data_IF_584974504095
#
_entry.id   IF_584974504095
#
_cell.length_a   1.000
_cell.length_b   1.000
_cell.length_c   1.000
_cell.angle_alpha   90.00
_cell.angle_beta   90.00
_cell.angle_gamma   90.00
#
_symmetry.space_group_name_H-M   'P 1'
#
loop_
_entity.id
_entity.type
_entity.pdbx_description
1 polymer ?
#
# COMPACT_ATOMS: atom_id res chain seq x y z
N UNK A 1 13.97 -23.52 5.18
CA UNK A 1 14.41 -22.16 6.15
C UNK A 1 13.19 -21.69 6.22
N UNK A 2 12.95 -21.50 7.78
CA UNK A 2 11.60 -20.73 7.92
C UNK A 2 12.44 -19.27 7.68
N UNK A 3 11.58 -18.78 6.58
CA UNK A 3 11.98 -16.97 6.90
C UNK A 3 10.82 -16.37 7.63
N UNK A 4 11.43 -16.21 9.17
CA UNK A 4 10.86 -15.47 10.02
C UNK A 4 10.77 -13.80 9.73
N UNK A 5 10.17 -14.04 8.46
CA UNK A 5 9.36 -12.36 8.36
C UNK A 5 9.15 -11.67 9.27
N UNK A 6 9.05 -10.76 10.57
CA UNK A 6 8.63 -10.00 11.15
C UNK A 6 7.55 -9.01 10.53
N UNK A 7 6.16 -8.69 10.53
CA UNK A 7 5.64 -7.55 9.74
C UNK A 7 5.92 -6.46 10.31
N UNK A 8 5.69 -5.37 9.40
CA UNK A 8 6.51 -4.18 9.72
C UNK A 8 5.35 -3.68 11.14
N UNK A 9 6.02 -2.91 11.87
CA UNK A 9 4.84 -2.14 12.89
C UNK A 9 4.05 -2.98 13.67
N UNK A 10 4.22 -4.66 13.62
CA UNK A 10 3.17 -5.22 13.59
C UNK A 10 2.49 -5.25 15.20
N UNK A 11 3.33 -4.92 16.41
CA UNK A 11 3.10 -4.49 17.78
C UNK A 11 2.25 -3.24 17.61
N UNK A 12 2.84 -2.34 17.23
CA UNK A 12 1.80 -0.99 16.74
C UNK A 12 0.68 -0.96 16.29
N UNK A 13 0.83 -2.39 15.02
CA UNK A 13 -0.81 -1.76 14.18
C UNK A 13 -1.74 -3.04 15.22
N UNK A 14 -1.28 -3.73 15.97
CA UNK A 14 -2.41 -4.46 16.86
C UNK A 14 -2.26 -3.56 17.83
N UNK A 15 -1.97 -2.75 18.72
CA UNK A 15 -2.50 -1.92 19.75
C UNK A 15 -3.24 -0.85 18.75
N UNK A 16 -2.95 -0.05 17.68
CA UNK A 16 -3.77 0.67 17.30
C UNK A 16 -5.05 0.52 17.39
N UNK A 17 -5.05 -1.17 16.26
CA UNK A 17 -6.81 -1.41 16.05
C UNK A 17 -7.39 -1.91 17.22
N UNK A 18 -7.32 -1.73 18.38
CA UNK A 18 -7.76 -2.19 19.95
C UNK A 18 -8.64 -3.19 19.62
N UNK A 19 -8.38 -4.18 19.19
CA UNK A 19 -8.98 -5.22 18.84
C UNK A 19 -9.79 -6.32 20.01
N UNK A 20 -11.08 -6.26 19.31
CA UNK A 20 -12.25 -6.85 20.78
C UNK A 20 -12.65 -8.29 19.87
N UNK A 21 -12.27 -9.05 21.10
CA UNK A 21 -12.24 -10.71 20.43
C UNK A 21 -13.88 -10.80 20.02
N UNK A 22 -14.89 -9.92 19.49
CA UNK A 22 -15.97 -10.38 19.16
C UNK A 22 -16.63 -9.18 18.20
N UNK A 23 -15.33 -8.63 17.72
CA UNK A 23 -15.65 -7.97 16.41
C UNK A 23 -14.86 -8.03 15.42
N UNK A 24 -15.26 -7.58 14.29
CA UNK A 24 -15.23 -7.61 12.73
C UNK A 24 -14.27 -6.56 12.41
N UNK A 25 -13.20 -7.52 11.67
CA UNK A 25 -11.64 -6.63 11.36
C UNK A 25 -11.70 -7.11 10.03
N UNK A 26 -11.05 -5.91 8.82
CA UNK A 26 -10.12 -6.08 8.22
C UNK A 26 -8.94 -6.02 7.56
N UNK A 27 -8.38 -7.14 7.11
CA UNK A 27 -6.84 -6.99 6.40
C UNK A 27 -6.62 -6.70 5.41
N UNK A 28 -6.86 -5.39 4.50
CA UNK A 28 -6.68 -5.29 3.11
C UNK A 28 -5.76 -5.94 2.71
N UNK A 29 -4.21 -6.06 3.27
CA UNK A 29 -3.26 -6.57 2.67
C UNK A 29 -2.62 -7.45 3.27
N UNK A 30 -3.16 -8.77 2.79
CA UNK A 30 -2.87 -9.80 3.65
C UNK A 30 -1.57 -10.30 3.41
N UNK A 31 -1.19 -10.50 2.44
CA UNK A 31 0.91 -10.74 2.09
C UNK A 31 0.92 -12.18 2.45
N UNK A 32 2.16 -12.02 3.99
CA UNK A 32 2.13 -13.55 4.29
C UNK A 32 1.10 -14.06 5.16
N UNK A 33 0.09 -13.30 5.48
CA UNK A 33 -0.73 -13.21 6.38
C UNK A 33 -0.41 -12.82 8.21
N UNK A 34 0.73 -12.08 8.41
CA UNK A 34 1.61 -12.15 9.39
C UNK A 34 0.85 -11.22 10.36
N UNK A 35 0.20 -10.08 9.93
CA UNK A 35 -0.86 -9.25 10.66
C UNK A 35 -2.13 -10.04 10.71
N UNK A 36 -2.57 -10.68 10.20
CA UNK A 36 -3.39 -11.55 9.85
C UNK A 36 -4.07 -12.33 11.28
N UNK A 37 -2.69 -12.85 11.16
CA UNK A 37 -2.73 -14.13 12.39
C UNK A 37 -2.91 -13.65 13.84
N UNK A 38 -1.99 -12.22 14.14
CA UNK A 38 -2.29 -11.69 15.37
C UNK A 38 -3.22 -10.99 15.48
N UNK A 39 -4.21 -10.82 14.74
CA UNK A 39 -5.73 -10.50 14.76
C UNK A 39 -6.84 -11.29 14.96
N UNK A 40 -6.46 -12.65 14.33
CA UNK A 40 -7.53 -14.06 14.42
C UNK A 40 -7.23 -14.86 15.24
N UNK A 41 -5.62 -14.65 16.26
CA UNK A 41 -5.38 -14.93 17.45
C UNK A 41 -6.15 -14.15 18.67
N UNK A 42 -6.61 -13.26 18.05
CA UNK A 42 -7.48 -12.78 19.27
C UNK A 42 -8.79 -12.74 19.57
N UNK A 43 -9.50 -13.22 17.98
CA UNK A 43 -10.77 -13.29 18.01
C UNK A 43 -11.76 -14.31 18.13
N UNK A 44 -12.19 -14.51 19.45
CA UNK A 44 -13.10 -15.71 20.13
C UNK A 44 -14.37 -15.86 18.77
N UNK A 45 -15.12 -14.99 18.88
CA UNK A 45 -16.40 -14.95 18.23
C UNK A 45 -16.82 -14.06 17.21
N UNK A 46 -15.03 -13.05 17.11
CA UNK A 46 -15.23 -12.10 15.90
C UNK A 46 -14.92 -12.78 14.56
N UNK A 47 -15.04 -12.00 13.55
CA UNK A 47 -14.45 -12.10 12.08
C UNK A 47 -13.13 -11.68 11.48
N UNK A 48 -12.39 -11.85 10.82
CA UNK A 48 -11.30 -11.41 9.86
C UNK A 48 -11.84 -11.38 8.46
N UNK A 49 -11.88 -10.46 7.51
CA UNK A 49 -11.76 -10.54 6.41
C UNK A 49 -10.52 -10.22 6.27
N UNK A 50 -10.09 -11.32 5.28
CA UNK A 50 -8.67 -10.70 4.40
C UNK A 50 -9.01 -10.63 3.38
N UNK A 51 -7.80 -9.83 2.49
CA UNK A 51 -7.93 -9.01 0.95
C UNK A 51 -6.57 -8.97 0.73
N UNK A 52 -6.37 -9.80 -0.51
CA UNK A 52 -5.27 -9.80 -1.45
C UNK A 52 -5.14 -10.24 -2.90
N UNK A 53 -4.91 -8.81 -3.68
CA UNK A 53 -4.74 -8.97 -5.48
C UNK A 53 -3.55 -10.27 -5.72
N UNK A 54 -3.10 -10.71 -4.99
CA UNK A 54 -1.96 -11.46 -4.97
C UNK A 54 -3.03 -13.07 -4.99
N UNK A 55 -2.62 -14.01 -5.89
CA UNK A 55 -3.45 -15.45 -5.44
C UNK A 55 -2.60 -16.10 -4.69
N UNK A 56 -1.16 -15.57 -5.36
CA UNK A 56 -0.18 -16.64 -3.97
C UNK A 56 -0.08 -16.27 -2.43
N UNK A 57 -0.67 -15.02 -2.49
CA UNK A 57 -0.59 -14.65 -1.05
C UNK A 57 -1.84 -15.06 -0.24
N UNK A 58 -3.26 -15.43 -1.16
CA UNK A 58 -4.37 -16.02 -0.72
C UNK A 58 -4.08 -17.79 -0.64
N UNK A 59 -3.18 -18.38 -1.75
CA UNK A 59 -3.07 -19.49 -1.33
C UNK A 59 -2.55 -20.04 -0.20
N UNK A 60 -0.99 -19.25 0.32
CA UNK A 60 -0.09 -19.20 1.16
C UNK A 60 -0.98 -18.91 2.42
N UNK A 61 -1.77 -18.39 2.65
CA UNK A 61 -2.87 -17.37 3.80
C UNK A 61 -3.64 -18.98 4.40
N UNK A 62 -3.89 -19.76 3.42
CA UNK A 62 -4.76 -21.07 3.79
C UNK A 62 -4.48 -21.37 4.95
N UNK A 63 -3.22 -22.07 4.74
CA UNK A 63 -2.01 -23.01 5.64
C UNK A 63 -2.21 -22.33 7.07
N UNK A 64 -1.51 -20.56 6.63
CA UNK A 64 -0.90 -19.78 7.81
C UNK A 64 -2.43 -19.85 8.92
N UNK A 65 -3.09 -19.45 8.12
CA UNK A 65 -4.51 -19.01 9.07
C UNK A 65 -5.68 -20.45 9.50
N UNK A 66 -4.85 -20.97 9.09
CA UNK A 66 -5.68 -23.25 8.96
C UNK A 66 -6.44 -23.25 10.55
N UNK A 67 -5.53 -22.87 11.69
CA UNK A 67 -5.97 -22.89 12.84
C UNK A 67 -7.76 -21.76 12.97
N UNK A 68 -8.17 -20.96 12.48
CA UNK A 68 -8.76 -19.96 12.33
C UNK A 68 -9.72 -20.06 11.64
N UNK A 69 -9.72 -20.57 10.53
CA UNK A 69 -10.62 -20.71 9.18
C UNK A 69 -11.96 -20.53 9.62
N UNK A 70 -12.58 -21.12 10.70
CA UNK A 70 -13.72 -20.74 11.00
C UNK A 70 -13.94 -19.53 11.05
N UNK A 71 -13.49 -18.40 11.62
CA UNK A 71 -13.47 -16.95 11.47
C UNK A 71 -12.79 -16.27 10.66
N UNK A 72 -12.14 -16.95 9.90
CA UNK A 72 -11.25 -15.71 8.37
C UNK A 72 -11.76 -16.44 7.19
N UNK A 73 -11.62 -14.83 6.51
CA UNK A 73 -12.82 -15.26 5.03
C UNK A 73 -11.55 -14.34 4.38
N UNK A 74 -10.99 -15.25 3.18
CA UNK A 74 -10.06 -14.82 2.46
C UNK A 74 -10.51 -14.35 0.84
N UNK A 75 -10.37 -13.65 0.36
CA UNK A 75 -10.71 -12.92 -0.55
C UNK A 75 -9.72 -12.10 -1.82
N UNK A 76 -9.70 -13.18 -3.06
CA UNK A 76 -8.95 -12.55 -4.37
C UNK A 76 -9.33 -11.17 -4.92
N UNK A 77 -9.08 -9.66 -4.56
CA UNK A 77 -9.65 -8.62 -4.59
C UNK A 77 -8.76 -7.69 -4.27
N UNK A 78 -8.61 -6.46 -5.52
CA UNK A 78 -7.71 -4.69 -4.76
C UNK A 78 -8.61 -4.35 -3.70
N UNK A 79 -7.73 -3.69 -2.63
CA UNK A 79 -8.12 -3.22 -1.55
C UNK A 79 -9.05 -1.74 -1.77
N UNK A 80 -9.14 -1.47 -3.22
CA UNK A 80 -9.66 -0.73 -3.63
C UNK A 80 -11.50 -1.05 -3.64
N UNK A 81 -11.77 -1.59 -3.47
CA UNK A 81 -12.96 -2.60 -3.10
C UNK A 81 -13.45 -3.08 -2.33
N UNK A 82 -12.94 -2.45 -1.14
CA UNK A 82 -13.34 -3.17 0.43
C UNK A 82 -14.86 -3.21 1.03
N UNK A 83 -15.41 -1.93 0.37
CA UNK A 83 -16.48 -1.46 0.65
C UNK A 83 -17.91 -2.03 0.02
N UNK A 84 -17.05 -2.66 -1.28
CA UNK A 84 -18.09 -3.59 -1.93
C UNK A 84 -17.97 -4.60 -1.91
N UNK A 85 -16.78 -5.82 -1.44
CA UNK A 85 -16.84 -6.73 -0.70
C UNK A 85 -17.14 -6.70 0.63
N UNK A 86 -17.50 -5.79 1.44
CA UNK A 86 -18.08 -5.97 2.82
C UNK A 86 -19.30 -6.22 2.75
N UNK A 87 -19.99 -5.53 1.83
CA UNK A 87 -21.37 -5.52 0.97
C UNK A 87 -21.67 -6.87 0.45
N UNK A 88 -20.93 -7.63 -0.67
CA UNK A 88 -21.24 -8.98 -1.03
C UNK A 88 -20.93 -10.50 0.51
N UNK A 89 -20.78 -9.71 1.61
CA UNK A 89 -20.34 -10.75 2.68
C UNK A 89 -21.30 -9.95 3.64
N UNK A 90 -22.47 -9.21 3.07
CA UNK A 90 -23.57 -8.60 4.24
C UNK A 90 -22.52 -7.77 5.73
N UNK A 91 -21.56 -7.64 5.76
CA UNK A 91 -21.46 -7.26 6.40
C UNK A 91 -21.34 -5.40 6.51
N UNK A 92 -22.52 -4.82 7.69
CA UNK A 92 -22.66 -3.47 7.42
C UNK A 92 -21.44 -2.76 7.64
N UNK A 93 -20.91 -3.06 8.80
CA UNK A 93 -19.57 -2.28 8.97
C UNK A 93 -18.67 -3.38 10.12
N UNK A 94 -17.10 -2.62 10.45
CA UNK A 94 -16.36 -3.46 10.56
C UNK A 94 -15.54 -2.34 12.25
N UNK A 95 -15.23 -2.89 12.86
CA UNK A 95 -14.42 -2.67 14.12
C UNK A 95 -13.06 -1.83 14.10
N UNK A 96 -12.56 -2.66 12.66
CA UNK A 96 -11.23 -2.12 12.59
C UNK A 96 -11.10 -2.85 11.88
N UNK A 97 -9.70 -1.79 10.71
CA UNK A 97 -9.33 -2.12 9.60
C UNK A 97 -7.98 -1.94 9.42
N UNK A 98 -7.05 -2.53 8.24
CA UNK A 98 -5.28 -2.56 8.38
C UNK A 98 -5.08 -2.33 6.93
N UNK A 99 -4.28 -1.58 6.34
CA UNK A 99 -3.63 -1.89 5.27
C UNK A 99 -2.15 -1.50 5.31
N UNK A 100 -1.33 -2.33 4.78
CA UNK A 100 0.03 -2.66 4.81
C UNK A 100 0.26 -2.55 3.50
N UNK A 101 0.46 -1.18 2.99
CA UNK A 101 0.63 -0.78 1.95
C UNK A 101 2.05 -1.17 0.72
N UNK A 102 2.05 -0.97 -0.13
CA UNK A 102 3.52 -1.77 -1.05
C UNK A 102 3.31 -3.17 -1.42
N UNK A 103 4.78 -3.38 -1.70
CA UNK A 103 5.16 -4.47 -2.40
C UNK A 103 5.68 -5.59 -1.26
N UNK A 104 4.80 -7.20 -0.93
CA UNK A 104 5.09 -8.19 0.17
C UNK A 104 6.58 -8.48 -0.06
N UNK A 105 7.06 -9.43 0.66
CA UNK A 105 8.43 -9.58 0.80
C UNK A 105 8.70 -10.54 -0.06
N UNK A 106 7.69 -11.66 -0.59
CA UNK A 106 7.97 -12.54 -1.26
C UNK A 106 7.45 -12.18 -2.95
N UNK A 107 7.22 -11.05 -2.99
CA UNK A 107 6.92 -10.26 -4.45
C UNK A 107 8.43 -9.63 -4.45
N UNK A 108 9.27 -8.88 -3.60
CA UNK A 108 10.62 -8.96 -3.56
C UNK A 108 11.87 -9.73 -3.74
N UNK A 109 11.49 -11.22 -3.01
CA UNK A 109 12.29 -12.13 -2.82
C UNK A 109 12.69 -13.11 -3.98
N UNK A 110 11.08 -12.81 -4.88
CA UNK A 110 10.78 -14.20 -6.36
C UNK A 110 11.40 -13.04 -7.24
N UNK A 111 12.42 -13.01 -7.72
CA UNK A 111 13.46 -12.95 -8.57
C UNK A 111 12.49 -12.60 -9.86
N UNK A 112 11.79 -13.92 -10.53
CA UNK A 112 11.01 -13.93 -11.52
C UNK A 112 9.78 -12.43 -11.71
N UNK A 113 9.26 -12.45 -10.43
CA UNK A 113 8.40 -11.54 -10.35
C UNK A 113 8.56 -9.75 -11.16
N UNK A 114 9.55 -10.11 -11.59
CA UNK A 114 10.70 -8.40 -12.13
C UNK A 114 10.56 -7.35 -10.69
N UNK A 115 9.83 -7.45 -9.93
CA UNK A 115 10.46 -6.09 -8.52
C UNK A 115 11.66 -5.50 -8.53
N UNK A 116 12.75 -6.43 -8.50
CA UNK A 116 13.92 -6.14 -8.11
C UNK A 116 14.88 -5.75 -9.19
N UNK A 117 15.67 -4.76 -8.89
CA UNK A 117 16.83 -4.09 -10.13
C UNK A 117 18.30 -4.62 -10.01
N UNK A 118 18.02 -5.74 -8.67
CA UNK A 118 19.81 -6.07 -8.61
C UNK A 118 19.73 -7.79 -9.11
N UNK A 119 18.51 -7.91 -9.33
CA UNK A 119 18.68 -9.63 -10.46
C UNK A 119 18.06 -9.68 -11.47
N UNK A 120 18.28 -10.72 -11.84
CA UNK A 120 17.96 -10.23 -14.07
C UNK A 120 16.86 -11.47 -14.19
N UNK A 121 15.75 -10.29 -14.37
CA UNK A 121 14.25 -11.26 -14.66
C UNK A 121 13.55 -10.14 -15.63
N UNK A 122 12.32 -10.89 -16.21
CA UNK A 122 11.63 -10.63 -17.02
C UNK A 122 10.90 -9.18 -16.71
N UNK A 123 10.31 -8.19 -17.05
CA UNK A 123 9.62 -7.10 -16.96
C UNK A 123 8.35 -7.35 -16.23
N UNK A 124 7.88 -7.59 -15.32
CA UNK A 124 6.44 -8.16 -15.19
C UNK A 124 6.30 -6.89 -14.25
N UNK A 125 6.66 -7.03 -12.88
CA UNK A 125 6.21 -6.14 -12.01
C UNK A 125 5.04 -6.15 -10.75
N UNK A 126 3.65 -7.09 -11.77
CA UNK A 126 2.37 -7.48 -11.48
C UNK A 126 2.24 -7.60 -10.07
N UNK A 127 1.33 -6.86 -9.31
CA UNK A 127 0.88 -7.38 -8.00
C UNK A 127 0.23 -8.97 -8.15
N UNK A 128 -0.94 -8.53 -8.98
CA UNK A 128 -1.71 -9.56 -9.80
C UNK A 128 -1.08 -10.28 -11.03
N UNK A 129 -0.92 -11.53 -11.25
CA UNK A 129 -0.24 -11.86 -12.10
C UNK A 129 -1.28 -12.27 -13.35
N UNK A 130 -2.71 -11.60 -13.01
CA UNK A 130 -3.59 -12.24 -14.00
C UNK A 130 -3.90 -11.31 -14.66
N UNK A 131 -3.56 -10.06 -13.63
CA UNK A 131 -3.54 -8.49 -14.58
C UNK A 131 -2.91 -8.28 -16.21
N UNK A 132 -3.67 -7.45 -17.11
CA UNK A 132 -3.12 -7.41 -18.07
C UNK A 132 -1.84 -6.83 -18.70
N UNK A 133 -1.49 -5.11 -17.41
CA UNK A 133 -0.37 -4.57 -17.71
C UNK A 133 0.49 -4.87 -17.33
N UNK A 134 2.04 -4.98 -17.77
CA UNK A 134 3.22 -5.49 -17.58
C UNK A 134 4.43 -4.25 -17.61
N UNK A 135 5.38 -4.37 -16.71
CA UNK A 135 6.11 -3.68 -16.78
C UNK A 135 6.99 -3.36 -18.27
N UNK A 136 6.88 -4.50 -18.90
CA UNK A 136 7.58 -4.83 -19.90
C UNK A 136 6.15 -3.56 -21.27
N UNK A 137 5.39 -4.05 -21.01
CA UNK A 137 4.50 -3.28 -21.71
C UNK A 137 4.70 -1.52 -21.26
N UNK A 138 4.52 -0.68 -20.51
CA UNK A 138 4.63 0.19 -19.83
C UNK A 138 6.18 0.92 -20.38
N UNK A 139 7.16 0.26 -20.48
CA UNK A 139 8.77 0.37 -20.73
C UNK A 139 8.90 0.50 -22.21
N UNK A 140 8.29 -0.58 -23.04
CA UNK A 140 8.49 -0.66 -24.77
C UNK A 140 7.09 0.06 -25.53
N UNK A 141 6.01 0.22 -24.88
CA UNK A 141 4.77 0.60 -25.78
C UNK A 141 4.49 2.42 -25.26
N UNK A 142 4.62 2.70 -24.01
CA UNK A 142 3.79 3.77 -23.51
C UNK A 142 5.30 4.85 -24.05
N UNK A 143 4.16 6.10 -24.67
CA UNK A 143 5.07 7.28 -24.99
C UNK A 143 5.91 8.13 -23.97
N UNK A 144 6.74 8.64 -24.48
CA UNK A 144 8.04 9.64 -24.04
C UNK A 144 7.20 10.76 -23.09
N UNK A 145 6.21 11.12 -23.44
CA UNK A 145 5.11 11.57 -22.30
C UNK A 145 5.04 10.99 -21.18
N UNK A 146 4.54 10.16 -21.24
CA UNK A 146 3.88 8.86 -20.27
C UNK A 146 5.08 8.89 -19.41
N UNK A 147 5.94 7.66 -19.96
CA UNK A 147 7.14 7.44 -19.27
C UNK A 147 7.90 8.81 -18.19
N UNK A 148 8.55 9.47 -19.06
CA UNK A 148 8.47 11.30 -18.16
C UNK A 148 7.60 11.80 -17.11
N UNK A 149 6.41 11.12 -17.27
CA UNK A 149 5.23 12.11 -16.58
C UNK A 149 5.08 10.93 -15.24
N UNK A 150 5.68 9.80 -15.41
CA UNK A 150 4.92 8.55 -14.41
C UNK A 150 6.78 8.29 -13.52
N UNK A 151 7.59 8.88 -14.11
CA UNK A 151 9.52 9.04 -13.76
C UNK A 151 9.11 10.14 -12.41
N UNK A 152 8.82 11.17 -13.16
CA UNK A 152 8.41 12.56 -12.26
C UNK A 152 7.31 12.30 -10.83
N UNK A 153 6.28 12.03 -11.33
CA UNK A 153 5.72 11.96 -10.34
C UNK A 153 5.11 10.68 -9.46
N UNK A 154 5.68 9.37 -9.48
CA UNK A 154 5.49 8.25 -9.21
C UNK A 154 6.64 8.05 -8.51
N UNK A 155 7.80 8.85 -9.16
CA UNK A 155 9.23 8.33 -8.87
C UNK A 155 9.85 9.72 -8.07
N UNK A 156 9.15 10.23 -8.74
CA UNK A 156 9.97 12.11 -7.54
C UNK A 156 11.20 11.77 -8.22
N UNK A 157 11.66 11.63 -9.65
CA UNK A 157 13.05 10.87 -10.18
C UNK A 157 13.15 12.84 -10.78
N UNK A 158 14.06 13.42 -10.85
CA UNK A 158 14.87 14.35 -11.24
C UNK A 158 15.15 14.32 -12.80
N UNK A 159 15.65 13.14 -12.93
CA UNK A 159 16.23 12.23 -14.51
C UNK A 159 15.17 12.30 -15.18
N UNK A 160 13.44 12.19 -14.93
CA UNK A 160 12.69 11.74 -15.65
C UNK A 160 12.74 11.75 -17.03
N UNK A 161 12.67 13.37 -17.58
CA UNK A 161 13.89 13.38 -18.91
C UNK A 161 14.52 13.04 -19.96
N UNK A 162 15.58 12.50 -19.06
CA UNK A 162 16.81 12.03 -19.91
C UNK A 162 16.72 10.40 -19.99
N UNK A 163 16.03 9.71 -18.79
CA UNK A 163 15.81 8.74 -18.45
C UNK A 163 14.56 7.68 -19.50
N UNK A 164 13.43 8.50 -19.95
CA UNK A 164 12.29 8.71 -20.24
C UNK A 164 13.01 8.83 -22.23
N UNK A 165 13.78 9.32 -22.23
CA UNK A 165 14.65 9.70 -23.79
C UNK A 165 15.03 8.53 -24.01
N UNK A 166 16.03 7.61 -22.63
CA UNK A 166 17.05 7.02 -23.25
C UNK A 166 16.56 5.50 -23.20
N UNK A 167 15.03 5.21 -22.54
CA UNK A 167 14.70 4.16 -22.83
C UNK A 167 13.84 4.07 -24.41
N UNK A 168 13.30 5.28 -24.79
CA UNK A 168 12.47 5.25 -25.78
C UNK A 168 13.50 4.96 -27.07
N UNK A 169 14.46 5.52 -26.98
CA UNK A 169 16.15 5.12 -28.36
C UNK A 169 16.42 3.88 -27.96
N UNK A 170 16.45 3.65 -26.74
CA UNK A 170 17.23 2.20 -26.88
C UNK A 170 16.22 1.03 -27.23
N UNK A 171 14.57 1.28 -27.03
CA UNK A 171 13.48 0.32 -27.52
C UNK A 171 13.42 0.23 -29.10
N UNK A 172 14.01 1.27 -29.71
CA UNK A 172 13.85 1.49 -31.18
C UNK A 172 14.64 0.50 -32.15
N UNK A 173 15.97 0.21 -31.32
CA UNK A 173 16.72 -0.89 -31.50
C UNK A 173 16.50 -2.54 -31.53
N UNK A 174 16.10 -2.78 -29.72
CA UNK A 174 15.52 -3.75 -29.78
C UNK A 174 14.68 -3.54 -28.24
N UNK A 175 13.42 -4.42 -28.59
CA UNK A 175 12.92 -4.06 -26.63
C UNK A 175 13.63 -4.35 -25.78
N UNK A 176 13.08 -4.07 -24.62
CA UNK A 176 14.14 -3.89 -23.27
C UNK A 176 13.45 -4.84 -22.82
N UNK A 177 13.92 -6.20 -22.19
CA UNK A 177 13.59 -7.37 -21.91
C UNK A 177 13.61 -7.66 -20.68
N UNK A 178 15.02 -7.25 -19.42
CA UNK A 178 14.91 -7.64 -18.56
C UNK A 178 15.19 -6.45 -17.71
N UNK A 179 15.23 -6.86 -16.49
CA UNK A 179 14.96 -5.71 -15.22
C UNK A 179 16.48 -4.96 -15.10
N UNK A 180 18.04 -6.32 -15.72
CA UNK A 180 19.24 -5.65 -15.14
C UNK A 180 19.33 -4.79 -16.91
N UNK A 181 18.29 -5.08 -18.05
CA UNK A 181 18.94 -4.09 -18.82
C UNK A 181 18.19 -2.58 -18.36
N UNK A 182 16.86 -2.69 -18.15
CA UNK A 182 15.99 -1.52 -17.81
C UNK A 182 17.09 -0.66 -17.11
N UNK A 183 17.91 -1.27 -15.69
CA UNK A 183 18.68 -0.58 -14.59
C UNK A 183 19.86 0.01 -15.08
N UNK A 184 20.59 -0.28 -16.08
CA UNK A 184 21.28 0.03 -16.97
C UNK A 184 20.96 1.26 -17.83
N UNK A 185 19.90 1.01 -18.84
CA UNK A 185 19.58 2.14 -19.28
C UNK A 185 19.31 3.37 -18.26
N UNK A 186 18.95 2.94 -17.27
CA UNK A 186 18.56 4.58 -16.18
C UNK A 186 19.78 5.18 -16.14
N UNK A 187 20.70 3.53 -15.47
CA UNK A 187 22.12 4.42 -14.89
C UNK A 187 22.74 5.05 -16.09
N UNK A 188 22.85 4.58 -17.66
CA UNK A 188 23.29 5.38 -18.20
C UNK A 188 23.19 6.86 -18.76
N UNK A 189 21.52 6.56 -18.59
CA UNK A 189 20.88 8.34 -18.81
C UNK A 189 21.31 9.19 -17.52
N UNK A 190 21.77 8.77 -16.44
CA UNK A 190 22.35 9.68 -15.25
C UNK A 190 23.40 10.15 -14.91
N UNK A 191 23.51 11.67 -14.64
CA UNK A 191 25.00 12.38 -14.61
C UNK A 191 25.99 11.59 -13.38
N UNK A 192 27.39 11.33 -13.40
CA UNK A 192 27.86 10.79 -12.55
C UNK A 192 28.06 11.28 -11.24
N UNK A 193 27.58 12.37 -11.02
CA UNK A 193 27.65 12.85 -9.49
C UNK A 193 25.99 12.50 -8.71
N UNK A 194 24.70 12.23 -9.62
CA UNK A 194 23.65 11.45 -9.36
C UNK A 194 24.03 9.63 -8.64
N UNK A 195 25.06 8.94 -9.51
CA UNK A 195 25.54 7.86 -9.37
C UNK A 195 26.32 7.46 -8.26
N UNK A 196 27.11 8.84 -7.66
CA UNK A 196 27.42 8.44 -6.22
C UNK A 196 26.32 8.65 -5.15
N UNK A 197 25.27 8.94 -5.45
CA UNK A 197 24.32 8.85 -4.32
C UNK A 197 23.87 7.84 -3.61
N UNK A 198 23.84 7.72 -2.01
CA UNK A 198 23.68 5.80 -1.56
C UNK A 198 22.67 5.56 -1.98
N UNK A 199 21.32 5.90 -2.60
CA UNK A 199 20.81 5.03 -3.13
C UNK A 199 20.91 4.53 -4.42
N UNK A 200 20.19 3.26 -4.66
CA UNK A 200 20.18 2.72 -6.49
C UNK A 200 20.06 3.49 -7.36
N UNK A 201 21.02 3.94 -8.02
CA UNK A 201 20.24 4.51 -9.35
C UNK A 201 18.70 4.53 -9.57
N UNK A 202 18.33 3.23 -10.25
CA UNK A 202 16.78 2.54 -10.96
C UNK A 202 15.96 2.81 -9.32
N UNK A 203 16.51 2.57 -8.69
CA UNK A 203 15.54 2.89 -7.38
C UNK A 203 14.17 3.57 -7.69
N UNK A 204 14.22 4.73 -8.13
CA UNK A 204 12.41 5.75 -8.18
C UNK A 204 12.15 5.69 -9.64
N UNK A 205 12.52 4.95 -10.64
CA UNK A 205 12.28 4.67 -11.99
C UNK A 205 11.90 3.37 -11.79
N UNK A 206 11.96 2.04 -10.98
CA UNK A 206 11.50 1.29 -10.73
C UNK A 206 10.19 1.12 -9.95
N UNK A 207 9.92 1.87 -8.59
CA UNK A 207 9.04 2.45 -8.07
C UNK A 207 7.77 3.06 -8.69
N UNK A 208 8.10 4.19 -9.81
CA UNK A 208 7.63 4.45 -10.60
C UNK A 208 6.49 4.05 -11.84
N UNK A 209 7.74 3.01 -12.05
CA UNK A 209 6.93 1.90 -12.78
C UNK A 209 6.01 0.99 -12.29
N UNK A 210 6.52 0.20 -11.32
CA UNK A 210 5.32 -0.33 -10.19
C UNK A 210 4.20 0.32 -9.89
N UNK A 211 4.53 1.45 -9.61
CA UNK A 211 3.53 2.53 -9.31
C UNK A 211 2.03 2.25 -10.88
N UNK A 212 2.86 2.32 -11.97
CA UNK A 212 2.11 2.83 -12.77
C UNK A 212 1.61 1.40 -13.30
N UNK A 213 1.69 0.39 -13.37
CA UNK A 213 1.27 -1.08 -12.93
C UNK A 213 0.84 -1.39 -12.51
N UNK A 214 0.38 -1.50 -11.70
CA UNK A 214 -0.28 -1.81 -9.95
C UNK A 214 -1.15 -1.01 -9.87
N UNK A 215 -1.31 0.32 -10.70
CA UNK A 215 -2.61 1.37 -10.10
C UNK A 215 -2.39 1.50 -8.23
N UNK A 216 -1.31 1.65 -7.96
CA UNK A 216 -1.22 1.90 -6.36
C UNK A 216 -1.86 2.95 -6.17
N UNK A 217 -1.57 3.87 -6.62
CA UNK A 217 -2.01 5.58 -6.03
C UNK A 217 -3.40 6.00 -6.26
N UNK A 218 -3.94 5.09 -7.74
CA UNK A 218 -5.02 5.49 -7.87
C UNK A 218 -6.32 4.48 -6.87
N UNK A 219 -5.88 3.40 -6.55
CA UNK A 219 -6.72 2.61 -5.45
C UNK A 219 -6.82 3.12 -4.07
N UNK A 220 -5.94 4.16 -3.60
CA UNK A 220 -5.80 4.32 -2.35
C UNK A 220 -7.23 5.56 -2.56
N UNK A 221 -7.58 6.47 -2.70
CA UNK A 221 -8.97 7.69 -3.18
C UNK A 221 -10.27 6.58 -2.60
N UNK A 222 -10.67 5.85 -3.63
CA UNK A 222 -11.95 5.12 -2.92
C UNK A 222 -11.43 3.63 -1.83
N UNK A 223 -10.42 3.62 -1.44
CA UNK A 223 -9.77 2.67 -0.42
C UNK A 223 -9.83 3.58 1.04
N UNK A 224 -9.68 4.57 1.37
CA UNK A 224 -9.31 5.34 2.08
C UNK A 224 -11.20 5.69 2.57
N UNK A 225 -12.01 6.22 1.20
CA UNK A 225 -13.69 6.64 1.38
C UNK A 225 -14.30 5.39 1.91
N UNK A 226 -13.93 4.22 1.45
CA UNK A 226 -14.81 3.41 1.82
C UNK A 226 -14.27 2.53 3.22
N UNK A 227 -13.22 2.38 3.20
CA UNK A 227 -12.96 1.87 4.74
C UNK A 227 -13.19 2.94 5.95
N UNK A 228 -13.28 4.18 5.38
CA UNK A 228 -14.16 5.44 6.81
C UNK A 228 -15.04 4.98 6.43
N UNK A 229 -15.74 4.82 5.63
CA UNK A 229 -17.76 4.58 5.63
C UNK A 229 -18.17 3.40 6.16
N UNK A 230 -17.13 2.31 6.16
CA UNK A 230 -17.68 0.96 6.72
C UNK A 230 -17.24 1.09 8.11
N UNK A 231 -16.38 1.90 8.96
CA UNK A 231 -16.01 1.41 10.10
C UNK A 231 -17.48 2.30 10.88
N UNK A 232 -17.74 0.92 11.96
CA UNK A 232 -18.26 1.10 13.01
C UNK A 232 -17.94 2.37 13.70
N UNK A 233 -18.66 3.33 14.54
CA UNK A 233 -18.24 4.34 15.57
C UNK A 233 -17.60 3.64 16.45
N UNK A 234 -16.60 4.30 16.88
CA UNK A 234 -15.13 4.07 17.84
C UNK A 234 -14.03 3.03 16.85
N UNK A 235 -14.24 2.29 15.89
CA UNK A 235 -13.55 1.16 14.63
C UNK A 235 -12.38 2.49 14.34
N UNK A 236 -11.06 1.88 13.85
CA UNK A 236 -10.22 2.11 13.59
C UNK A 236 -9.87 1.45 12.52
N UNK A 237 -9.02 2.58 11.69
CA UNK A 237 -8.69 2.31 10.64
C UNK A 237 -7.09 2.58 10.33
N UNK A 238 -6.05 1.68 10.28
CA UNK A 238 -4.56 1.84 10.35
C UNK A 238 -4.40 1.73 9.43
N UNK A 239 -3.14 2.24 8.25
CA UNK A 239 -2.68 2.24 7.34
C UNK A 239 -0.83 2.73 7.08
N UNK A 240 -0.49 1.73 6.89
CA UNK A 240 1.36 1.71 6.89
C UNK A 240 1.35 2.13 5.43
N UNK A 241 2.65 3.05 5.11
CA UNK A 241 2.93 3.95 4.39
C UNK A 241 4.20 3.52 3.75
N UNK A 242 4.96 3.24 2.63
CA UNK A 242 6.28 3.39 2.37
C UNK A 242 7.13 4.01 1.60
N UNK A 243 6.41 5.08 1.05
CA UNK A 243 7.05 6.45 0.46
C UNK A 243 6.00 7.65 0.63
N UNK A 244 6.77 8.73 -0.25
CA UNK A 244 6.12 10.16 0.55
C UNK A 244 4.90 10.26 -0.18
N UNK A 245 4.47 9.62 -1.45
CA UNK A 245 3.34 9.88 -1.67
C UNK A 245 1.66 8.74 -1.53
N UNK A 246 2.36 7.93 -1.10
CA UNK A 246 1.28 7.21 -0.24
C UNK A 246 0.61 8.00 0.91
N UNK A 247 1.71 8.41 2.03
CA UNK A 247 1.74 9.05 2.90
C UNK A 247 1.16 10.51 2.97
N UNK A 248 1.56 10.91 1.68
CA UNK A 248 0.79 12.52 1.55
C UNK A 248 -0.87 12.07 1.30
N UNK A 249 -1.01 11.15 0.65
CA UNK A 249 -2.83 10.79 0.12
C UNK A 249 -3.20 10.37 1.31
N UNK A 250 -2.23 9.23 1.94
CA UNK A 250 -3.25 8.85 3.43
C UNK A 250 -3.80 10.11 4.50
N UNK A 251 -2.32 10.83 4.65
CA UNK A 251 -2.09 12.07 5.16
C UNK A 251 -3.68 13.51 5.08
N UNK A 252 -3.76 13.67 3.53
CA UNK A 252 -4.66 14.69 3.33
C UNK A 252 -5.84 14.22 3.99
N UNK A 253 -6.68 12.87 3.30
CA UNK A 253 -7.78 11.71 3.57
C UNK A 253 -8.07 11.68 4.81
N UNK A 254 -7.13 11.39 5.68
CA UNK A 254 -7.37 11.41 7.40
C UNK A 254 -7.29 13.19 8.30
N UNK A 255 -6.96 13.74 7.59
CA UNK A 255 -6.44 15.07 7.61
C UNK A 255 -8.23 15.84 6.94
N UNK A 256 -8.78 15.25 6.08
CA UNK A 256 -9.86 15.75 5.69
C UNK A 256 -11.47 15.55 5.93
N UNK A 257 -11.39 14.27 6.68
CA UNK A 257 -12.51 13.26 6.96
C UNK A 257 -12.06 13.50 8.47
N UNK A 258 -11.26 13.82 9.35
CA UNK A 258 -10.97 14.67 10.50
C UNK A 258 -11.83 16.17 10.64
N UNK A 259 -11.73 17.10 9.53
CA UNK A 259 -12.59 18.49 9.77
C UNK A 259 -13.84 18.30 9.69
N UNK A 260 -14.02 19.06 10.87
CA UNK A 260 -15.81 19.33 10.81
C UNK A 260 -16.27 20.57 9.37
N UNK A 261 -16.53 21.25 10.21
CA UNK A 261 -17.39 22.34 9.63
C UNK A 261 -16.76 23.18 8.55
N UNK A 262 -16.34 23.37 7.29
CA UNK A 262 -15.46 24.42 6.38
C UNK A 262 -15.77 26.08 6.91
N UNK A 263 -17.41 26.38 7.44
CA UNK A 263 -17.55 27.66 7.37
C UNK A 263 -16.81 28.81 7.89
N UNK A 264 -16.43 29.67 7.33
CA UNK A 264 -15.64 31.09 8.23
C UNK A 264 -15.74 31.06 9.75
N UNK A 265 -14.59 31.10 10.57
CA UNK A 265 -15.24 31.20 12.08
C UNK A 265 -15.89 32.39 12.03
N UNK A 266 -16.22 33.47 11.21
CA UNK A 266 -17.17 34.48 11.32
C UNK A 266 -18.36 34.30 11.15
N UNK A 267 -18.60 33.16 10.86
CA UNK A 267 -20.18 33.03 10.53
C UNK A 267 -20.90 32.39 12.12
N UNK A 268 -22.26 33.09 12.31
CA UNK A 268 -22.81 33.22 13.60
C UNK A 268 -23.15 31.70 13.71
N UNK A 269 -23.69 30.84 12.33
CA UNK A 269 -23.92 29.59 13.00
C UNK A 269 -23.59 29.00 11.63
N UNK A 270 -23.37 27.61 11.83
CA UNK A 270 -23.08 26.55 10.61
C UNK A 270 -24.04 26.07 9.57
N UNK A 271 -23.55 26.54 8.22
CA UNK A 271 -24.71 26.64 7.42
C UNK A 271 -24.36 25.35 6.58
N UNK A 272 -23.03 24.61 6.79
CA UNK A 272 -22.96 23.36 6.12
C UNK A 272 -23.06 21.89 6.61
N UNK A 273 -23.63 22.17 7.91
CA UNK A 273 -23.96 21.08 8.37
C UNK A 273 -22.93 19.47 8.44
N UNK A 274 -21.56 20.07 7.85
CA UNK A 274 -20.27 18.68 8.13
C UNK A 274 -20.07 18.46 9.23
N UNK A 275 -20.08 17.48 9.91
CA UNK A 275 -19.40 16.96 11.44
C UNK A 275 -17.96 16.06 10.80
N UNK A 276 -17.18 16.36 11.78
CA UNK A 276 -16.07 15.54 11.72
C UNK A 276 -16.42 13.64 11.87
N UNK A 277 -15.60 13.37 10.44
CA UNK A 277 -16.18 11.78 10.56
C UNK A 277 -14.98 10.97 11.05
N UNK A 278 -13.85 11.04 11.36
CA UNK A 278 -13.07 10.67 12.33
C UNK A 278 -12.43 11.42 13.01
N UNK A 279 -11.62 10.87 14.03
CA UNK A 279 -10.63 11.90 14.93
C UNK A 279 -9.11 11.30 14.59
N UNK A 280 -8.12 11.74 14.60
CA UNK A 280 -7.01 11.35 14.86
C UNK A 280 -6.49 10.73 15.55
N UNK A 281 -6.17 9.29 15.89
CA UNK A 281 -5.56 8.93 16.79
C UNK A 281 -3.81 9.50 17.12
N UNK A 282 -3.30 9.33 15.69
CA UNK A 282 -1.61 9.81 15.47
C UNK A 282 -1.70 11.34 14.77
N UNK A 283 -1.70 11.91 15.38
CA UNK A 283 -0.97 13.27 14.90
C UNK A 283 0.75 13.22 13.67
N UNK A 284 1.13 12.18 14.33
CA UNK A 284 2.30 12.16 13.83
C UNK A 284 2.29 10.33 13.36
N UNK A 285 3.02 10.53 12.37
CA UNK A 285 3.08 8.63 11.74
C UNK A 285 4.19 8.21 13.14
N UNK A 286 3.62 6.87 13.19
CA UNK A 286 4.24 6.26 13.87
C UNK A 286 5.34 5.65 13.10
N UNK A 287 6.31 5.26 13.47
CA UNK A 287 7.52 4.88 12.78
C UNK A 287 8.67 3.54 13.43
N UNK A 288 9.30 2.75 13.06
CA UNK A 288 9.89 1.64 13.32
C UNK A 288 10.95 2.15 14.48
N UNK A 289 10.77 1.17 15.62
CA UNK A 289 11.99 1.79 17.05
C UNK A 289 13.37 1.05 16.17
N UNK A 290 14.64 1.45 16.64
CA UNK A 290 15.73 0.93 16.28
C UNK A 290 15.95 -0.68 16.10
N UNK A 291 14.96 -1.44 17.28
CA UNK A 291 15.41 -2.39 17.71
C UNK A 291 14.65 -3.58 15.88
N UNK A 292 13.31 -2.79 15.77
CA UNK A 292 12.87 -3.17 14.70
C UNK A 292 13.35 -2.81 13.33
N UNK A 293 14.39 -1.66 13.33
CA UNK A 293 15.49 -1.38 12.10
C UNK A 293 16.55 -2.25 11.96
N UNK A 294 17.24 -3.18 13.11
CA UNK A 294 17.89 -3.92 12.98
C UNK A 294 17.86 -5.39 12.81
N UNK A 295 16.82 -4.92 13.04
CA UNK A 295 16.32 -6.95 12.46
C UNK A 295 14.83 -6.62 10.86
N UNK A 296 14.99 -5.84 10.45
CA UNK A 296 13.44 -5.14 9.39
C UNK A 296 14.66 -4.13 8.88
N UNK A 297 15.13 -4.15 7.84
CA UNK A 297 15.63 -2.87 7.16
C UNK A 297 14.71 -1.97 6.30
N UNK A 298 13.46 -3.01 5.87
CA UNK A 298 12.12 -2.74 4.78
C UNK A 298 11.34 -1.69 6.03
N UNK A 299 11.62 -1.72 6.95
CA UNK A 299 10.42 -1.08 8.23
C UNK A 299 10.82 0.20 8.01
N UNK A 300 12.47 0.99 7.58
CA UNK A 300 12.66 2.23 7.69
C UNK A 300 11.95 3.35 6.92
N UNK A 301 11.18 2.99 5.97
CA UNK A 301 10.78 4.14 4.82
C UNK A 301 9.00 3.62 5.88
N UNK A 302 8.55 2.93 6.45
CA UNK A 302 7.39 3.03 7.17
C UNK A 302 6.69 3.89 7.98
N UNK A 303 5.60 4.31 7.76
CA UNK A 303 4.95 5.40 8.55
C UNK A 303 3.28 4.80 9.02
N UNK A 304 2.89 4.58 10.21
CA UNK A 304 1.34 4.23 10.39
C UNK A 304 0.97 5.63 10.97
N UNK A 305 -0.27 5.33 10.14
CA UNK A 305 -1.55 6.70 10.42
C UNK A 305 -2.84 5.64 10.84
N UNK A 306 -3.36 6.11 11.60
CA UNK A 306 -4.64 5.90 12.19
C UNK A 306 -5.43 6.60 12.45
N UNK A 307 -6.32 6.93 12.45
CA UNK A 307 -7.94 7.55 12.44
C UNK A 307 -8.95 6.13 13.48
N UNK A 308 -9.99 7.41 14.19
CA UNK A 308 -10.96 6.33 14.87
C UNK A 308 -12.51 7.19 13.74
N UNK A 309 -13.34 6.48 14.13
CA UNK A 309 -14.51 6.57 14.07
C UNK A 309 -15.17 7.71 14.35
N UNK A 310 -16.33 8.68 14.02
CA UNK A 310 -16.27 8.98 15.05
C UNK A 310 -17.85 8.43 15.54
N UNK A 311 -18.41 8.87 16.93
CA UNK A 311 -19.84 8.50 17.20
C UNK A 311 -20.69 9.89 16.55
N UNK A 312 -21.20 9.44 15.87
CA UNK A 312 -22.28 10.53 15.28
C UNK A 312 -23.39 10.91 16.19
N UNK A 313 -23.67 10.57 17.45
CA UNK A 313 -24.07 11.52 18.51
C UNK A 313 -23.48 11.77 19.51
N UNK A 314 -21.80 11.86 19.33
CA UNK A 314 -20.99 12.63 20.30
C UNK A 314 -20.65 13.94 20.15
N UNK A 315 -21.28 14.08 18.54
CA UNK A 315 -20.39 15.32 18.07
C UNK A 315 -21.69 16.64 18.13
#
# INVERSE_FOLDING_TARGET
MEFTHKPVLLAECIEALHIRPEGIYVDGTLGRAGHSREIAQRLTTGRLVCIDRDQAAIDAAQERLAPWMDRVTLVHSNFDRVSEILAELDIPGVDGMLFDLGVSSPQLDDASRGFSYMHDAPLDMRMDATAPLTAYDVVNTWSYEELRRILFEYGEERYAPAIAKRIVQARETAPVQTTLELAELIRSAMPAAALREKQHPAKRSFQAIRIAVNGELDALPPMLSGAIDRLNPGGRLAVITFHSLEDRIVKRAFQDAAKGCPCPPEFPVCVCGKKPRVQLVTRKPIVSGAAELEENSRARSAKLRVVEKCDPFDI
#
